data_IF_292887079628
#
_entry.id   IF_292887079628
#
_cell.length_a   1.000
_cell.length_b   1.000
_cell.length_c   1.000
_cell.angle_alpha   90.00
_cell.angle_beta   90.00
_cell.angle_gamma   90.00
#
_symmetry.space_group_name_H-M   'P 1'
#
loop_
_entity.id
_entity.type
_entity.pdbx_description
1 polymer ?
#
# COMPACT_ATOMS: atom_id res chain seq x y z
N UNK A 1 31.71 64.10 33.71
CA UNK A 1 31.88 63.40 34.59
C UNK A 1 30.57 63.00 35.23
N UNK A 2 30.07 61.72 35.11
CA UNK A 2 29.61 60.96 35.96
C UNK A 2 28.64 61.55 37.35
N UNK A 3 27.48 60.86 37.54
CA UNK A 3 26.94 59.51 37.05
C UNK A 3 26.05 59.04 38.03
N UNK A 4 25.03 58.27 37.89
CA UNK A 4 24.40 57.42 38.71
C UNK A 4 23.13 58.14 39.05
N UNK A 5 21.61 57.48 38.60
CA UNK A 5 20.44 57.67 39.63
C UNK A 5 19.98 56.23 39.06
N UNK A 6 19.43 55.42 40.50
CA UNK A 6 19.31 53.68 40.21
C UNK A 6 17.95 53.60 40.04
N UNK A 7 17.68 52.36 39.53
CA UNK A 7 16.26 52.06 39.23
C UNK A 7 15.74 51.38 40.66
N UNK A 8 14.23 51.12 41.09
CA UNK A 8 13.91 50.17 41.89
C UNK A 8 13.38 48.85 41.43
N UNK A 9 14.69 48.07 42.18
CA UNK A 9 13.86 46.40 42.57
C UNK A 9 12.10 46.15 42.52
N UNK A 10 12.25 44.85 41.49
CA UNK A 10 11.09 43.97 41.58
C UNK A 10 11.48 42.77 42.74
N UNK A 11 10.46 42.80 43.45
CA UNK A 11 10.40 41.47 44.48
C UNK A 11 9.46 40.46 43.92
N UNK A 12 9.29 39.40 45.00
CA UNK A 12 8.88 38.18 44.06
C UNK A 12 7.23 37.64 44.83
N UNK A 13 7.02 36.65 43.76
CA UNK A 13 5.89 35.51 44.62
C UNK A 13 5.86 34.16 44.15
N UNK A 14 5.91 33.34 45.28
CA UNK A 14 5.30 31.79 44.81
C UNK A 14 4.94 31.25 44.40
N UNK A 15 5.29 30.09 43.92
CA UNK A 15 4.27 28.85 43.92
C UNK A 15 3.46 28.38 44.77
N UNK A 16 2.42 27.77 44.35
CA UNK A 16 1.35 26.62 45.18
C UNK A 16 0.26 25.85 44.65
N UNK A 17 0.18 24.96 44.43
CA UNK A 17 -0.33 23.98 43.74
C UNK A 17 -1.85 23.38 44.18
N UNK A 18 -2.74 23.88 43.59
CA UNK A 18 -4.10 23.14 44.06
C UNK A 18 -5.19 22.56 43.40
N UNK A 19 -5.77 21.93 43.40
CA UNK A 19 -7.02 21.37 42.12
C UNK A 19 -8.40 21.84 42.72
N UNK A 20 -9.74 21.97 41.95
CA UNK A 20 -10.26 21.26 41.47
C UNK A 20 -12.04 22.22 40.71
N UNK A 21 -12.49 21.36 40.05
CA UNK A 21 -13.70 21.60 39.72
C UNK A 21 -14.69 22.80 38.97
N UNK A 22 -14.69 23.22 37.99
CA UNK A 22 -16.53 23.38 37.82
C UNK A 22 -17.04 22.54 36.33
N UNK A 23 -17.71 21.93 36.21
CA UNK A 23 -19.12 21.73 36.48
C UNK A 23 -19.54 22.23 35.15
N UNK A 24 -20.93 21.10 34.87
CA UNK A 24 -21.83 21.38 33.42
C UNK A 24 -22.46 22.18 32.70
N UNK A 25 -22.91 22.53 31.70
CA UNK A 25 -24.08 22.97 31.17
C UNK A 25 -24.46 22.69 29.77
N UNK A 26 -24.79 21.39 29.21
CA UNK A 26 -26.43 21.18 28.90
C UNK A 26 -26.87 22.26 27.79
N UNK A 27 -26.93 21.70 26.49
CA UNK A 27 -28.10 21.59 25.94
C UNK A 27 -28.42 20.13 24.56
N UNK A 28 -29.45 20.16 23.98
CA UNK A 28 -30.20 18.94 24.36
C UNK A 28 -30.03 18.18 22.92
N UNK A 29 -30.19 16.78 23.13
CA UNK A 29 -30.40 15.56 22.39
C UNK A 29 -32.23 15.56 21.98
N UNK A 30 -32.48 15.28 20.94
CA UNK A 30 -33.48 15.16 20.71
C UNK A 30 -33.28 14.06 19.40
N UNK A 31 -33.47 12.67 20.31
CA UNK A 31 -33.48 11.32 19.96
C UNK A 31 -34.59 10.84 19.44
N UNK A 32 -35.09 11.18 18.04
CA UNK A 32 -36.43 9.87 17.90
C UNK A 32 -35.25 8.95 17.12
N UNK A 33 -36.28 7.42 17.94
CA UNK A 33 -36.03 6.00 17.33
C UNK A 33 -37.00 6.01 16.05
N UNK A 34 -35.71 5.80 14.98
CA UNK A 34 -36.89 5.21 13.94
C UNK A 34 -36.23 3.65 14.13
N UNK A 35 -37.63 3.05 14.21
CA UNK A 35 -37.86 1.70 14.29
C UNK A 35 -37.29 0.96 12.88
N UNK A 36 -36.52 0.01 12.69
CA UNK A 36 -36.31 -1.20 11.61
C UNK A 36 -37.81 -2.06 11.99
N UNK A 37 -38.14 -2.08 10.95
CA UNK A 37 -38.90 -3.57 10.37
C UNK A 37 -37.76 -4.34 10.44
N UNK A 38 -37.76 -5.76 11.03
CA UNK A 38 -37.63 -6.75 11.07
C UNK A 38 -38.24 -7.95 10.18
N UNK A 39 -37.63 -8.64 8.90
CA UNK A 39 -38.16 -9.39 8.14
C UNK A 39 -37.78 -8.89 6.38
N UNK A 40 -36.80 -8.54 6.13
CA UNK A 40 -36.64 -9.07 4.48
C UNK A 40 -36.06 -10.41 4.15
N UNK A 41 -36.05 -11.11 3.20
CA UNK A 41 -35.53 -12.41 2.76
C UNK A 41 -33.96 -11.98 2.10
N UNK A 42 -32.95 -12.80 2.92
CA UNK A 42 -31.39 -12.58 2.28
C UNK A 42 -31.92 -12.64 0.52
N UNK A 43 -31.31 -12.27 -0.39
CA UNK A 43 -31.19 -12.24 -1.87
C UNK A 43 -30.32 -14.06 -1.94
N UNK A 44 -30.83 -14.71 -3.02
CA UNK A 44 -30.41 -16.17 -3.03
C UNK A 44 -29.11 -15.94 -3.59
N UNK A 45 -28.11 -16.05 -3.27
CA UNK A 45 -26.46 -16.32 -4.39
C UNK A 45 -26.37 -17.48 -4.38
N UNK A 46 -27.13 -17.64 -5.78
CA UNK A 46 -27.46 -18.97 -6.58
C UNK A 46 -26.38 -18.60 -7.62
N UNK A 47 -25.26 -18.95 -8.08
CA UNK A 47 -24.19 -18.42 -9.32
C UNK A 47 -25.25 -18.16 -10.46
N UNK A 48 -25.48 -17.38 -11.53
CA UNK A 48 -26.04 -16.89 -12.64
C UNK A 48 -24.63 -17.40 -13.37
N UNK A 49 -25.18 -18.51 -14.33
CA UNK A 49 -24.36 -18.58 -15.35
C UNK A 49 -24.29 -18.23 -16.86
N UNK A 50 -23.80 -16.95 -16.48
CA UNK A 50 -24.03 -16.03 -17.66
C UNK A 50 -22.41 -16.23 -18.04
N UNK A 51 -22.46 -16.39 -19.25
CA UNK A 51 -20.61 -16.74 -19.69
C UNK A 51 -20.16 -15.28 -19.78
N UNK A 52 -18.58 -14.91 -19.73
CA UNK A 52 -18.19 -13.80 -19.78
C UNK A 52 -18.05 -13.27 -21.30
N UNK A 53 -18.77 -11.96 -21.25
CA UNK A 53 -18.55 -11.46 -22.56
C UNK A 53 -17.31 -10.96 -22.39
N UNK A 54 -16.51 -11.02 -23.45
CA UNK A 54 -15.12 -10.00 -24.12
C UNK A 54 -15.46 -9.01 -23.85
N UNK A 55 -14.73 -8.17 -23.09
CA UNK A 55 -14.45 -6.60 -23.26
C UNK A 55 -13.31 -6.90 -23.60
N UNK A 56 -13.15 -5.54 -24.38
CA UNK A 56 -11.49 -5.45 -24.84
C UNK A 56 -11.00 -4.49 -23.87
N UNK A 57 -9.38 -5.25 -23.94
CA UNK A 57 -8.74 -4.42 -22.83
C UNK A 57 -8.75 -2.66 -22.83
N UNK A 58 -8.81 -1.64 -21.37
CA UNK A 58 -8.66 -0.40 -21.74
C UNK A 58 -7.37 -0.23 -22.50
N UNK A 59 -7.57 0.64 -23.43
CA UNK A 59 -6.36 1.16 -24.27
C UNK A 59 -6.07 2.14 -23.24
N UNK A 60 -4.53 2.44 -23.31
CA UNK A 60 -4.01 3.51 -22.22
C UNK A 60 -3.59 3.27 -20.57
N UNK A 61 -3.11 2.24 -20.83
CA UNK A 61 -2.20 2.70 -19.27
C UNK A 61 -0.85 3.24 -19.87
N UNK A 62 -1.22 4.75 -19.25
CA UNK A 62 0.27 5.27 -19.08
C UNK A 62 1.30 4.62 -18.39
N UNK A 63 2.50 4.87 -18.02
CA UNK A 63 3.58 3.69 -17.53
C UNK A 63 3.65 5.05 -16.15
N UNK A 64 3.34 4.29 -14.63
CA UNK A 64 3.29 5.30 -13.50
C UNK A 64 4.82 5.74 -13.74
N UNK A 65 4.87 7.01 -13.03
CA UNK A 65 6.20 7.75 -12.73
C UNK A 65 6.36 6.98 -11.85
N UNK A 66 8.22 7.54 -11.84
CA UNK A 66 8.69 6.69 -10.88
C UNK A 66 8.96 6.61 -9.48
N UNK A 67 9.12 5.90 -8.77
CA UNK A 67 8.96 6.15 -6.99
C UNK A 67 9.88 7.26 -6.52
N UNK A 68 9.28 8.60 -6.45
CA UNK A 68 10.26 9.81 -5.80
C UNK A 68 10.97 9.42 -4.46
N UNK A 69 11.58 9.87 -4.42
CA UNK A 69 12.72 9.67 -3.17
C UNK A 69 12.02 9.42 -1.74
N UNK A 70 11.13 9.72 -1.68
CA UNK A 70 10.21 9.80 -0.40
C UNK A 70 9.38 8.41 -0.21
N UNK A 71 9.43 7.63 -1.41
CA UNK A 71 8.64 6.49 -1.44
C UNK A 71 9.33 5.12 -1.44
N UNK A 72 10.62 4.90 -1.11
CA UNK A 72 11.28 3.95 -1.03
C UNK A 72 11.17 2.95 -0.22
N UNK A 73 10.36 1.38 -0.33
CA UNK A 73 10.20 0.62 0.61
C UNK A 73 11.08 0.93 1.42
N UNK A 74 11.25 0.36 2.72
CA UNK A 74 12.13 0.32 3.78
C UNK A 74 13.26 -0.70 3.43
N UNK A 75 13.98 -0.30 3.42
CA UNK A 75 15.68 -1.17 3.44
C UNK A 75 15.96 -2.48 4.30
N UNK A 76 15.07 -3.23 3.86
CA UNK A 76 14.77 -4.61 4.86
C UNK A 76 15.73 -5.60 4.23
N UNK A 77 16.78 -6.31 5.17
CA UNK A 77 17.87 -6.96 5.09
C UNK A 77 17.57 -8.21 4.26
N UNK A 78 16.17 -8.67 4.60
CA UNK A 78 16.18 -10.46 4.24
C UNK A 78 14.27 -10.57 4.54
N UNK A 79 13.50 -11.80 4.20
CA UNK A 79 12.46 -11.86 4.75
C UNK A 79 11.91 -13.17 4.83
N UNK A 80 11.57 -13.17 6.23
CA UNK A 80 11.33 -14.80 6.69
C UNK A 80 9.53 -14.71 6.40
N UNK A 81 9.56 -16.33 5.75
CA UNK A 81 8.29 -16.44 5.32
C UNK A 81 8.09 -17.64 6.14
N UNK A 82 6.65 -17.75 7.01
CA UNK A 82 6.02 -18.53 7.50
C UNK A 82 4.94 -19.15 6.60
N UNK A 83 5.01 -20.76 6.69
CA UNK A 83 3.53 -21.42 5.61
C UNK A 83 2.66 -22.05 6.60
N UNK A 84 1.31 -21.42 6.47
CA UNK A 84 0.89 -21.05 7.27
C UNK A 84 -0.48 -21.92 6.57
N UNK A 85 -1.30 -23.09 7.44
CA UNK A 85 -2.36 -24.14 6.91
C UNK A 85 -3.62 -23.31 6.67
N UNK A 86 -3.86 -22.11 6.65
CA UNK A 86 -4.73 -21.19 7.00
C UNK A 86 -4.76 -20.46 5.59
N UNK A 87 -6.31 -20.33 4.77
CA UNK A 87 -5.88 -19.67 3.60
C UNK A 87 -6.10 -18.25 4.35
N UNK A 88 -5.56 -17.16 2.83
CA UNK A 88 -5.72 -15.96 3.43
C UNK A 88 -6.72 -15.26 3.71
N UNK A 89 -7.73 -15.75 3.17
CA UNK A 89 -9.27 -15.35 3.14
C UNK A 89 -9.70 -15.35 4.96
N UNK A 90 -9.19 -15.62 5.88
CA UNK A 90 -9.35 -16.26 6.81
C UNK A 90 -8.52 -15.51 7.73
N UNK A 91 -6.93 -14.31 7.36
CA UNK A 91 -5.79 -13.99 7.80
C UNK A 91 -6.82 -12.44 8.43
N UNK A 92 -6.51 -12.14 9.41
CA UNK A 92 -6.89 -11.14 9.84
C UNK A 92 -6.18 -9.58 8.99
N UNK A 93 -6.62 -8.78 9.54
CA UNK A 93 -5.66 -7.30 8.33
C UNK A 93 -4.26 -6.86 8.94
N UNK A 94 -3.65 -7.54 10.42
CA UNK A 94 -2.23 -7.76 10.90
C UNK A 94 -2.18 -9.15 10.93
N UNK A 95 -1.17 -9.35 9.98
CA UNK A 95 -0.16 -10.65 10.61
C UNK A 95 -0.34 -11.40 11.77
N UNK A 96 0.43 -10.11 11.99
CA UNK A 96 0.89 -10.41 13.72
C UNK A 96 -0.71 -10.67 14.59
N UNK A 97 -1.30 -10.52 14.29
CA UNK A 97 -3.31 -10.94 15.61
C UNK A 97 -3.45 -12.62 14.75
N UNK A 98 -2.76 -12.93 14.01
CA UNK A 98 -3.16 -14.43 13.22
C UNK A 98 -2.08 -15.28 14.25
N UNK A 99 -1.16 -15.00 14.92
CA UNK A 99 -0.13 -16.33 15.80
C UNK A 99 0.11 -15.64 16.89
N UNK A 100 0.52 -15.62 18.10
CA UNK A 100 1.15 -15.60 19.18
C UNK A 100 2.83 -15.72 18.55
N UNK A 101 3.39 -16.88 17.99
CA UNK A 101 4.63 -16.99 17.02
C UNK A 101 4.59 -15.69 16.33
N UNK A 102 4.03 -15.39 15.20
CA UNK A 102 4.19 -14.51 13.94
C UNK A 102 4.18 -13.09 14.91
N UNK A 103 3.84 -12.89 15.93
CA UNK A 103 3.49 -11.57 16.71
C UNK A 103 5.44 -11.47 17.09
N UNK A 104 5.48 -12.22 17.60
CA UNK A 104 6.78 -12.39 18.89
C UNK A 104 7.96 -12.65 17.42
N UNK A 105 7.86 -13.23 16.45
CA UNK A 105 9.05 -13.67 15.89
C UNK A 105 8.97 -12.05 15.13
N UNK A 106 7.81 -11.09 14.80
CA UNK A 106 8.23 -10.29 14.26
C UNK A 106 8.50 -8.91 15.26
N UNK A 107 8.52 -8.72 16.57
CA UNK A 107 8.84 -8.30 17.35
C UNK A 107 10.76 -8.60 17.25
N UNK A 108 10.77 -9.27 17.81
CA UNK A 108 12.14 -9.90 17.64
C UNK A 108 12.90 -9.59 16.19
N UNK A 109 12.75 -9.70 15.75
CA UNK A 109 13.28 -9.99 14.30
C UNK A 109 13.61 -8.38 13.28
N UNK A 110 12.19 -7.68 13.72
CA UNK A 110 12.13 -6.42 13.27
C UNK A 110 13.65 -5.43 13.34
N UNK A 111 14.20 -5.62 14.91
CA UNK A 111 15.73 -5.43 15.21
C UNK A 111 16.74 -5.79 14.40
N UNK A 112 16.71 -6.92 13.64
CA UNK A 112 17.92 -7.41 12.91
C UNK A 112 17.70 -7.06 11.39
N UNK A 113 16.80 -6.30 10.70
CA UNK A 113 16.27 -6.21 9.89
C UNK A 113 15.84 -6.72 9.04
N UNK A 114 15.08 -7.89 9.39
CA UNK A 114 14.10 -9.31 9.02
C UNK A 114 13.18 -8.22 8.94
N UNK A 115 12.33 -8.44 7.69
CA UNK A 115 10.74 -8.73 7.99
C UNK A 115 10.21 -9.81 7.64
N UNK A 116 9.13 -10.08 8.34
CA UNK A 116 8.35 -11.21 8.88
C UNK A 116 6.89 -11.17 8.18
N UNK A 117 6.65 -12.68 7.32
CA UNK A 117 5.31 -12.37 6.54
C UNK A 117 5.14 -14.25 6.28
N UNK A 118 3.56 -14.07 5.87
CA UNK A 118 3.39 -15.71 5.74
C UNK A 118 2.94 -16.14 4.43
N UNK A 119 2.77 -17.06 3.57
CA UNK A 119 2.63 -17.95 2.53
C UNK A 119 1.70 -18.72 3.28
N UNK A 120 0.57 -19.12 2.44
CA UNK A 120 -0.61 -20.23 2.08
C UNK A 120 0.54 -21.48 1.65
N UNK A 121 0.29 -22.46 2.57
CA UNK A 121 0.73 -24.05 1.76
C UNK A 121 0.15 -24.58 1.00
N UNK A 122 -1.38 -24.04 0.57
CA UNK A 122 -1.96 -24.94 -0.23
C UNK A 122 -3.08 -26.29 0.09
N UNK A 123 -3.05 -26.68 1.34
CA UNK A 123 -3.15 -27.86 2.05
C UNK A 123 -3.93 -27.74 3.13
N UNK A 124 -3.83 -26.94 3.63
CA UNK A 124 -4.66 -26.69 4.86
C UNK A 124 -6.10 -26.05 4.90
N UNK A 125 -7.34 -26.47 5.50
CA UNK A 125 -8.19 -25.58 5.20
C UNK A 125 -8.76 -25.51 6.99
N UNK A 126 -8.78 -24.31 7.49
CA UNK A 126 -8.55 -23.70 8.92
C UNK A 126 -9.36 -22.60 9.19
N UNK A 127 -9.58 -22.02 10.23
CA UNK A 127 -9.54 -20.42 11.17
C UNK A 127 -8.67 -20.27 12.54
N UNK A 128 -8.46 -19.22 12.03
CA UNK A 128 -7.62 -18.54 13.28
C UNK A 128 -8.39 -19.20 14.32
N UNK A 129 -7.91 -19.61 15.75
CA UNK A 129 -8.83 -19.48 17.03
C UNK A 129 -8.90 -18.21 17.07
N UNK A 130 -10.31 -17.89 17.48
CA UNK A 130 -10.81 -16.02 18.09
C UNK A 130 -9.55 -15.52 19.02
N UNK A 131 -9.39 -14.23 18.61
CA UNK A 131 -8.18 -13.96 19.43
C UNK A 131 -8.86 -13.74 21.37
N UNK A 132 -8.08 -13.79 21.83
CA UNK A 132 -8.05 -14.44 23.35
C UNK A 132 -8.14 -12.42 23.15
N UNK A 133 -9.72 -12.69 24.12
CA UNK A 133 -10.24 -11.27 24.50
C UNK A 133 -9.14 -10.44 25.59
N UNK A 134 -8.59 -9.48 24.36
CA UNK A 134 -7.94 -8.49 25.41
C UNK A 134 -8.54 -7.71 26.42
N UNK A 135 -8.34 -8.06 27.71
CA UNK A 135 -8.50 -7.40 29.11
C UNK A 135 -9.72 -5.99 28.12
N UNK A 136 -10.43 -5.51 28.49
CA UNK A 136 -11.12 -4.06 28.26
C UNK A 136 -10.64 -2.96 29.33
N UNK A 137 -9.78 -2.30 29.37
CA UNK A 137 -9.27 -1.06 30.08
C UNK A 137 -10.61 -0.85 30.74
N UNK A 138 -11.50 -0.85 30.17
CA UNK A 138 -12.85 -0.46 31.08
C UNK A 138 -13.42 -0.79 31.93
N UNK A 139 -13.59 -2.13 31.47
CA UNK A 139 -14.70 -3.60 32.59
C UNK A 139 -14.42 -2.59 34.08
N UNK A 140 -15.36 -2.62 34.61
CA UNK A 140 -15.41 -1.65 36.29
C UNK A 140 -15.33 -3.91 36.28
N UNK A 141 -14.30 -4.00 37.63
CA UNK A 141 -14.84 -5.20 38.68
C UNK A 141 -16.25 -4.87 39.45
N UNK A 142 -17.06 -5.80 38.98
CA UNK A 142 -17.97 -6.54 39.62
C UNK A 142 -17.32 -7.78 39.97
N UNK A 143 -17.35 -7.81 41.55
CA UNK A 143 -17.41 -8.47 42.30
C UNK A 143 -19.21 -8.75 42.66
N UNK A 144 -18.65 -9.93 42.66
CA UNK A 144 -20.46 -10.56 42.76
C UNK A 144 -20.31 -12.37 42.78
N UNK A 145 -19.94 -12.94 44.01
CA UNK A 145 -19.98 -14.19 44.49
C UNK A 145 -21.24 -14.91 43.90
N UNK A 146 -21.16 -15.88 42.50
CA UNK A 146 -22.70 -16.48 43.07
C UNK A 146 -21.99 -18.20 42.40
N UNK A 147 -21.87 -18.98 42.80
CA UNK A 147 -21.35 -20.24 42.27
C UNK A 147 -21.84 -20.88 41.10
N UNK A 148 -21.81 -21.24 40.53
CA UNK A 148 -21.76 -22.86 39.55
C UNK A 148 -20.68 -23.66 39.01
N UNK A 149 -20.78 -24.66 39.65
CA UNK A 149 -20.06 -25.80 39.16
C UNK A 149 -20.36 -26.36 37.58
N UNK A 150 -19.12 -26.10 36.93
CA UNK A 150 -19.00 -27.07 35.64
C UNK A 150 -17.96 -27.30 34.96
N UNK A 151 -17.67 -28.85 35.83
CA UNK A 151 -16.24 -29.60 34.59
C UNK A 151 -15.06 -29.21 34.75
N UNK A 152 -14.16 -29.52 35.23
CA UNK A 152 -12.71 -29.93 34.98
C UNK A 152 -12.69 -30.29 33.26
N UNK A 153 -12.11 -28.87 32.43
CA UNK A 153 -11.43 -29.55 31.53
C UNK A 153 -10.03 -29.21 31.40
N UNK A 154 -8.97 -29.93 31.77
CA UNK A 154 -7.93 -29.64 31.60
C UNK A 154 -7.11 -28.93 30.63
N UNK A 155 -7.36 -27.23 31.12
CA UNK A 155 -6.29 -26.99 29.87
C UNK A 155 -4.58 -27.48 29.50
N UNK A 156 -5.09 -28.21 28.85
CA UNK A 156 -3.71 -29.01 27.98
C UNK A 156 -3.07 -27.43 27.68
N UNK A 157 -1.75 -26.51 28.32
CA UNK A 157 -1.60 -25.80 27.53
C UNK A 157 -1.33 -25.49 25.96
N UNK A 158 -1.48 -24.42 25.43
CA UNK A 158 -1.61 -24.38 24.19
C UNK A 158 -0.64 -25.18 23.73
N UNK A 159 -0.77 -26.34 22.32
CA UNK A 159 0.39 -27.10 22.18
C UNK A 159 1.23 -26.12 21.35
N UNK A 160 2.64 -25.89 21.45
CA UNK A 160 3.56 -24.93 21.03
C UNK A 160 3.45 -24.51 19.44
N UNK A 161 2.80 -23.43 19.26
CA UNK A 161 2.75 -23.54 18.03
C UNK A 161 4.26 -23.11 16.76
N UNK A 162 3.82 -23.78 16.33
CA UNK A 162 4.95 -24.66 15.32
C UNK A 162 4.62 -24.57 13.42
N UNK A 163 5.17 -24.34 12.66
CA UNK A 163 4.97 -23.50 11.08
C UNK A 163 6.56 -23.87 10.70
N UNK A 164 6.84 -24.82 8.78
CA UNK A 164 7.42 -24.08 8.63
C UNK A 164 7.67 -22.67 7.84
N UNK A 165 9.16 -22.69 8.30
CA UNK A 165 9.76 -21.57 7.61
C UNK A 165 10.73 -21.06 6.44
N UNK A 166 10.87 -19.98 5.65
CA UNK A 166 12.28 -20.22 4.86
C UNK A 166 12.84 -18.60 5.51
N UNK A 167 13.86 -17.98 5.66
CA UNK A 167 14.26 -16.87 5.47
C UNK A 167 15.13 -16.57 4.27
N UNK A 168 14.63 -15.90 3.68
CA UNK A 168 15.82 -14.93 2.25
C UNK A 168 16.01 -14.02 2.24
N UNK A 169 17.00 -14.12 1.20
CA UNK A 169 18.17 -12.49 1.35
C UNK A 169 18.04 -12.48 -0.19
N UNK A 170 18.66 -11.01 -0.15
CA UNK A 170 18.83 -10.53 -2.29
C UNK A 170 19.70 -11.33 -2.77
N UNK A 171 20.58 -12.31 -2.06
CA UNK A 171 21.46 -12.56 -3.06
C UNK A 171 20.73 -14.05 -3.47
N UNK A 172 19.62 -14.28 -2.92
CA UNK A 172 18.67 -15.70 -3.62
C UNK A 172 19.05 -16.99 -2.56
N UNK A 173 19.99 -16.13 -1.44
CA UNK A 173 20.20 -17.30 -0.42
C UNK A 173 18.73 -17.75 0.26
N UNK A 174 18.68 -18.40 0.57
CA UNK A 174 17.66 -19.01 1.88
C UNK A 174 17.83 -20.09 2.79
N UNK A 175 17.72 -20.12 3.83
CA UNK A 175 17.73 -20.90 5.43
C UNK A 175 16.47 -21.42 5.63
N UNK A 176 16.19 -22.48 5.64
CA UNK A 176 15.11 -23.46 6.01
C UNK A 176 14.75 -23.86 7.54
N UNK A 177 13.71 -23.61 7.99
CA UNK A 177 13.53 -24.28 9.30
C UNK A 177 12.38 -25.00 8.98
N UNK A 178 12.44 -26.04 9.01
CA UNK A 178 10.96 -26.86 8.75
C UNK A 178 10.37 -26.78 9.99
N UNK A 179 10.61 -26.89 11.38
CA UNK A 179 9.89 -26.55 12.56
C UNK A 179 10.28 -25.07 12.52
N UNK A 180 9.81 -24.31 12.42
CA UNK A 180 9.90 -22.37 13.58
C UNK A 180 9.17 -22.54 14.24
N UNK A 181 9.57 -22.52 15.96
CA UNK A 181 8.76 -22.38 16.76
C UNK A 181 9.22 -20.74 17.72
N UNK A 182 8.61 -20.80 18.86
CA UNK A 182 9.49 -19.89 20.18
C UNK A 182 10.73 -20.42 20.50
N UNK A 183 10.79 -21.35 20.53
CA UNK A 183 12.37 -21.66 20.58
C UNK A 183 13.81 -21.66 19.92
N UNK A 184 12.58 -21.52 18.43
CA UNK A 184 13.80 -21.66 17.06
C UNK A 184 14.21 -20.22 17.39
N UNK A 185 13.60 -19.10 18.21
CA UNK A 185 14.05 -17.50 17.71
C UNK A 185 15.23 -17.21 18.65
N UNK A 186 16.02 -18.06 19.51
CA UNK A 186 16.95 -17.75 20.40
C UNK A 186 17.93 -19.08 19.87
N UNK A 187 17.61 -19.67 18.91
CA UNK A 187 18.36 -21.01 18.23
C UNK A 187 19.51 -20.24 17.58
N UNK A 188 20.67 -21.32 17.76
CA UNK A 188 21.80 -21.25 17.11
C UNK A 188 21.95 -20.98 15.63
N UNK A 189 20.97 -22.09 14.81
CA UNK A 189 20.84 -21.79 13.61
C UNK A 189 20.05 -20.24 13.22
N UNK A 190 19.51 -20.10 13.74
CA UNK A 190 19.01 -18.60 13.50
C UNK A 190 19.79 -17.56 13.66
N UNK A 191 20.56 -17.50 14.90
CA UNK A 191 21.50 -16.50 15.12
C UNK A 191 22.75 -16.73 13.41
N UNK A 192 23.01 -17.83 13.36
CA UNK A 192 23.88 -18.17 12.28
C UNK A 192 23.57 -17.30 10.81
N UNK A 193 22.13 -17.74 10.52
CA UNK A 193 21.49 -16.86 9.60
C UNK A 193 21.16 -15.52 9.40
N UNK A 194 21.06 -15.19 10.64
CA UNK A 194 21.29 -13.62 10.97
C UNK A 194 22.50 -12.99 11.11
N UNK A 195 23.54 -13.49 11.26
CA UNK A 195 24.66 -13.05 10.93
C UNK A 195 25.07 -13.06 9.74
N UNK A 196 24.69 -13.78 8.20
CA UNK A 196 24.53 -13.71 7.26
C UNK A 196 24.62 -12.33 6.37
N UNK A 197 25.85 -12.24 5.64
CA UNK A 197 25.47 -10.72 4.63
C UNK A 197 25.69 -11.32 3.49
N UNK A 198 24.99 -10.96 2.70
CA UNK A 198 25.18 -10.97 1.36
C UNK A 198 26.91 -10.50 0.73
N UNK A 199 27.03 -11.33 -0.24
CA UNK A 199 28.36 -10.31 -0.89
C UNK A 199 28.13 -9.71 -1.50
N UNK A 200 28.80 -8.34 -1.46
CA UNK A 200 28.65 -6.73 -1.85
C UNK A 200 28.59 -7.00 -3.61
N UNK A 201 28.96 -7.89 -4.16
CA UNK A 201 28.40 -8.23 -5.65
C UNK A 201 26.74 -8.44 -5.99
N UNK A 202 26.23 -9.50 -5.43
CA UNK A 202 25.03 -9.66 -5.35
C UNK A 202 23.91 -8.51 -5.04
N UNK A 203 24.46 -7.12 -4.63
CA UNK A 203 23.97 -6.57 -3.85
C UNK A 203 24.07 -5.15 -4.85
N UNK A 204 25.11 -5.30 -5.77
CA UNK A 204 25.80 -4.18 -6.30
C UNK A 204 26.78 -4.92 -7.81
N UNK A 205 26.74 -5.97 -8.15
CA UNK A 205 27.50 -6.75 -9.16
C UNK A 205 27.21 -6.48 -10.60
N UNK A 206 28.99 -6.07 -11.20
CA UNK A 206 29.62 -6.16 -12.76
C UNK A 206 28.26 -6.02 -13.33
N UNK A 207 28.38 -4.39 -13.76
CA UNK A 207 27.99 -3.40 -15.13
C UNK A 207 27.27 -4.61 -16.32
N UNK A 208 28.39 -5.67 -16.73
CA UNK A 208 28.32 -6.53 -17.49
C UNK A 208 27.94 -7.93 -17.31
N UNK A 209 27.28 -8.82 -16.24
CA UNK A 209 26.96 -10.08 -15.86
C UNK A 209 25.44 -10.30 -16.15
N UNK A 210 25.18 -11.25 -16.78
CA UNK A 210 24.01 -12.32 -17.29
C UNK A 210 23.77 -12.26 -15.92
N UNK A 211 22.19 -12.48 -15.49
CA UNK A 211 22.37 -12.74 -14.40
C UNK A 211 22.58 -14.36 -13.96
N UNK A 212 23.33 -14.79 -13.40
CA UNK A 212 23.87 -16.59 -13.16
C UNK A 212 21.57 -17.27 -12.84
N UNK A 213 22.16 -18.66 -13.05
CA UNK A 213 20.93 -19.41 -12.97
C UNK A 213 20.30 -19.31 -11.59
N UNK A 214 21.68 -19.20 -10.59
CA UNK A 214 20.74 -18.89 -9.44
C UNK A 214 20.10 -17.57 -8.85
N UNK A 215 19.26 -17.05 -10.08
CA UNK A 215 18.80 -15.67 -9.67
C UNK A 215 17.68 -15.59 -10.94
N UNK A 216 17.15 -16.57 -11.52
CA UNK A 216 15.56 -16.77 -12.44
C UNK A 216 15.03 -16.78 -11.34
N UNK A 217 13.51 -15.96 -11.22
CA UNK A 217 12.27 -16.36 -10.29
C UNK A 217 11.92 -17.67 -10.60
N UNK A 218 12.01 -18.59 -9.38
CA UNK A 218 11.31 -19.62 -8.90
C UNK A 218 10.33 -19.72 -9.02
N UNK A 219 9.61 -19.04 -8.18
CA UNK A 219 8.90 -18.79 -7.81
C UNK A 219 7.94 -17.06 -7.34
N UNK A 220 6.14 -16.95 -8.22
CA UNK A 220 6.04 -15.90 -7.92
C UNK A 220 5.17 -15.85 -6.48
N UNK A 221 5.06 -14.95 -5.52
CA UNK A 221 4.31 -15.16 -4.14
C UNK A 221 2.89 -13.90 -4.29
N UNK A 222 1.97 -14.33 -5.29
CA UNK A 222 0.95 -13.16 -5.17
C UNK A 222 0.20 -12.62 -3.67
N UNK A 223 -0.39 -11.75 -3.73
CA UNK A 223 -0.92 -11.21 -2.16
C UNK A 223 -2.61 -11.11 -3.15
N UNK A 224 -3.38 -12.31 -1.81
CA UNK A 224 -4.72 -12.43 -1.99
C UNK A 224 -5.54 -12.16 -0.80
N UNK A 225 -4.79 -11.25 0.02
CA UNK A 225 -5.20 -11.33 1.64
C UNK A 225 -6.43 -9.96 1.57
N UNK A 226 -7.34 -9.93 1.27
CA UNK A 226 -8.63 -8.92 1.19
C UNK A 226 -8.75 -8.06 2.49
N UNK A 227 -8.60 -8.48 3.71
CA UNK A 227 -8.50 -8.12 4.92
C UNK A 227 -7.87 -6.86 5.44
N UNK A 228 -6.63 -6.26 4.60
CA UNK A 228 -5.64 -5.71 4.40
C UNK A 228 -5.93 -4.66 3.82
N UNK A 229 -6.30 -5.34 2.09
CA UNK A 229 -6.37 -4.20 1.45
C UNK A 229 -7.18 -5.10 0.27
N UNK A 230 -8.56 -4.45 0.12
CA UNK A 230 -9.54 -6.00 -0.90
C UNK A 230 -9.27 -5.46 -2.69
N UNK A 231 -8.78 -5.15 -2.83
CA UNK A 231 -7.76 -4.92 -4.09
C UNK A 231 -7.05 -6.11 -4.38
N UNK A 232 -6.36 -6.29 -3.31
CA UNK A 232 -5.09 -7.87 -3.23
C UNK A 232 -5.96 -9.16 -3.84
N UNK A 233 -7.35 -8.70 -3.01
CA UNK A 233 -7.93 -10.12 -2.99
C UNK A 233 -8.73 -10.06 -4.69
N UNK A 234 -8.98 -8.74 -5.10
CA UNK A 234 -9.98 -8.84 -5.90
C UNK A 234 -9.03 -8.94 -7.23
N UNK A 235 -7.52 -8.58 -7.53
CA UNK A 235 -6.70 -8.84 -8.53
C UNK A 235 -5.89 -9.74 -8.38
N UNK A 236 -5.86 -10.40 -7.02
CA UNK A 236 -4.72 -10.95 -6.74
C UNK A 236 -5.30 -12.79 -6.86
N UNK A 237 -6.57 -12.81 -6.89
CA UNK A 237 -6.60 -14.25 -6.56
C UNK A 237 -7.45 -14.45 -8.24
N UNK A 238 -7.68 -13.78 -9.16
CA UNK A 238 -7.75 -13.87 -10.51
C UNK A 238 -6.55 -14.47 -10.88
N UNK A 239 -5.52 -13.41 -11.01
CA UNK A 239 -3.75 -13.64 -11.15
C UNK A 239 -3.44 -14.58 -10.55
N UNK A 240 -3.62 -15.37 -9.65
CA UNK A 240 -3.05 -16.99 -8.95
C UNK A 240 -4.06 -17.93 -9.98
N UNK A 241 -4.78 -17.76 -10.17
CA UNK A 241 -5.73 -18.69 -10.80
C UNK A 241 -4.89 -18.49 -12.70
N UNK A 242 -5.05 -17.14 -13.38
CA UNK A 242 -4.56 -17.34 -14.03
C UNK A 242 -3.10 -18.00 -14.34
N UNK A 243 -2.27 -17.53 -13.49
CA UNK A 243 -0.45 -18.05 -13.27
C UNK A 243 -0.36 -19.86 -13.23
N UNK A 244 -1.52 -20.38 -12.42
CA UNK A 244 -1.33 -21.31 -12.27
C UNK A 244 -1.62 -22.24 -13.87
N UNK A 245 -2.53 -21.81 -14.33
CA UNK A 245 -3.09 -22.51 -15.55
C UNK A 245 -1.65 -22.42 -16.62
N UNK A 246 -1.26 -21.21 -16.45
CA UNK A 246 -0.07 -21.06 -17.65
C UNK A 246 1.28 -22.18 -16.64
N UNK A 247 0.91 -22.70 -15.47
CA UNK A 247 2.26 -23.46 -15.11
C UNK A 247 3.40 -22.84 -14.66
N UNK A 248 2.96 -21.42 -13.89
CA UNK A 248 3.82 -20.78 -12.96
C UNK A 248 3.78 -21.15 -11.61
N UNK A 249 5.00 -21.64 -11.18
CA UNK A 249 5.02 -21.78 -9.69
C UNK A 249 4.80 -20.32 -8.87
N UNK A 250 3.01 -20.68 -8.63
CA UNK A 250 3.05 -19.41 -7.42
C UNK A 250 2.23 -19.75 -6.12
N UNK A 251 2.82 -19.10 -5.49
CA UNK A 251 2.07 -19.36 -3.74
C UNK A 251 1.34 -17.57 -3.38
N UNK A 252 -0.14 -18.07 -2.70
CA UNK A 252 -0.43 -16.78 -2.41
C UNK A 252 0.20 -16.30 -0.52
N UNK A 253 0.57 -15.00 -0.74
CA UNK A 253 1.16 -14.49 0.14
C UNK A 253 0.01 -13.77 1.21
N UNK A 254 0.33 -13.08 2.22
CA UNK A 254 -0.45 -12.11 3.01
C UNK A 254 0.70 -10.58 2.43
N UNK A 255 0.04 -9.50 3.20
CA UNK A 255 -0.02 -8.29 2.64
C UNK A 255 1.74 -7.80 2.27
N UNK A 256 1.73 -7.78 1.05
CA UNK A 256 3.39 -7.36 0.95
C UNK A 256 3.70 -5.85 0.47
N UNK A 257 4.63 -5.06 1.33
CA UNK A 257 4.85 -3.64 1.22
C UNK A 257 3.82 -2.95 1.97
N UNK A 258 3.77 -1.18 1.42
CA UNK A 258 2.84 -0.24 2.00
C UNK A 258 1.27 0.11 1.21
N UNK A 259 0.39 -0.43 2.74
CA UNK A 259 -0.66 0.01 1.40
C UNK A 259 -0.89 0.39 0.59
N UNK A 260 -0.53 1.82 0.77
CA UNK A 260 -0.78 2.76 -0.49
C UNK A 260 -0.14 2.92 -2.08
N UNK A 261 0.60 1.47 -2.45
CA UNK A 261 1.87 1.29 -3.20
C UNK A 261 2.11 -0.21 -2.87
N UNK A 262 1.30 -1.27 -2.49
CA UNK A 262 1.49 -2.45 -2.17
C UNK A 262 1.73 -3.24 -3.13
N UNK A 263 2.89 -4.08 -3.37
CA UNK A 263 3.36 -4.82 -4.24
C UNK A 263 2.10 -6.43 -4.30
N UNK A 264 1.65 -6.64 -5.02
CA UNK A 264 0.48 -7.73 -5.05
C UNK A 264 0.80 -9.17 -5.88
N UNK A 265 2.45 -8.68 -5.84
CA UNK A 265 3.40 -9.77 -6.65
C UNK A 265 4.60 -9.35 -5.90
N UNK A 266 5.49 -10.81 -5.42
CA UNK A 266 6.85 -10.49 -5.06
C UNK A 266 7.92 -11.64 -5.59
N UNK A 267 8.61 -11.63 -6.63
CA UNK A 267 9.27 -12.81 -7.19
C UNK A 267 10.36 -13.23 -6.85
N UNK A 268 10.48 -14.14 -6.17
CA UNK A 268 11.55 -15.14 -5.40
C UNK A 268 12.24 -15.83 -6.94
N UNK A 269 13.76 -15.62 -6.68
CA UNK A 269 14.67 -15.35 -5.60
C UNK A 269 15.28 -13.98 -5.69
N UNK A 270 14.63 -13.03 -6.54
CA UNK A 270 15.22 -11.76 -6.65
C UNK A 270 14.57 -10.60 -5.69
N UNK A 271 13.62 -11.37 -5.58
CA UNK A 271 13.01 -10.71 -4.19
C UNK A 271 11.86 -8.83 -4.32
N UNK A 272 12.14 -8.80 -6.06
CA UNK A 272 11.33 -7.74 -7.09
C UNK A 272 10.19 -7.87 -6.12
N UNK A 273 9.31 -6.63 -6.86
CA UNK A 273 8.28 -6.17 -6.13
C UNK A 273 7.40 -5.47 -7.24
N UNK A 274 6.35 -6.21 -7.88
CA UNK A 274 5.50 -5.91 -8.44
C UNK A 274 4.00 -5.28 -8.05
N UNK A 275 3.26 -4.52 -8.43
CA UNK A 275 2.13 -3.83 -7.84
C UNK A 275 1.01 -3.64 -9.10
N UNK A 276 -0.05 -3.30 -8.82
CA UNK A 276 -1.11 -3.41 -10.06
C UNK A 276 -1.25 -4.62 -10.85
N UNK A 277 -0.61 -5.77 -10.89
CA UNK A 277 -0.89 -6.30 -11.48
C UNK A 277 -1.92 -7.22 -11.46
N UNK A 278 -3.02 -8.03 -13.22
CA UNK A 278 -4.07 -8.43 -13.29
C UNK A 278 -4.04 -9.66 -13.38
N UNK A 279 -5.11 -10.41 -13.65
CA UNK A 279 -5.17 -11.22 -14.50
C UNK A 279 -4.75 -11.53 -16.03
N UNK A 280 -5.18 -10.02 -16.54
CA UNK A 280 -5.11 -9.98 -17.69
C UNK A 280 -3.41 -9.94 -18.22
N UNK A 281 -2.52 -9.86 -16.77
CA UNK A 281 -1.21 -9.67 -17.32
C UNK A 281 -0.24 -10.85 -16.93
N UNK A 282 -1.10 -11.71 -16.77
CA UNK A 282 -0.63 -13.00 -16.70
C UNK A 282 0.74 -13.59 -17.69
N UNK A 283 0.30 -13.32 -18.97
CA UNK A 283 0.70 -14.26 -19.45
C UNK A 283 2.26 -13.47 -20.02
N UNK A 284 2.10 -12.48 -19.69
CA UNK A 284 3.60 -11.05 -19.82
C UNK A 284 4.31 -11.50 -18.50
N UNK A 285 3.91 -11.83 -17.10
CA UNK A 285 4.30 -11.77 -16.14
C UNK A 285 5.43 -13.52 -16.22
N UNK A 286 4.45 -14.50 -16.75
CA UNK A 286 4.95 -16.30 -17.06
C UNK A 286 5.60 -15.89 -17.75
N UNK A 287 5.61 -15.14 -19.11
CA UNK A 287 7.03 -15.00 -19.91
C UNK A 287 8.46 -14.53 -19.57
N UNK A 288 7.80 -13.06 -18.73
CA UNK A 288 9.02 -12.70 -17.65
C UNK A 288 9.85 -13.39 -16.73
N UNK A 289 9.01 -14.26 -16.06
CA UNK A 289 9.55 -15.43 -15.50
C UNK A 289 10.68 -16.04 -15.82
N UNK A 290 10.03 -16.95 -16.90
CA UNK A 290 10.56 -17.97 -17.62
C UNK A 290 12.05 -17.81 -18.53
N UNK A 291 12.28 -16.35 -19.23
CA UNK A 291 12.86 -16.43 -19.80
C UNK A 291 13.77 -14.91 -19.50
N UNK A 292 13.43 -13.78 -17.80
CA UNK A 292 13.50 -12.67 -18.10
C UNK A 292 13.89 -11.74 -19.09
N UNK A 293 13.63 -12.23 -19.96
CA UNK A 293 13.28 -11.16 -21.31
C UNK A 293 12.56 -10.01 -20.89
N UNK A 294 12.80 -8.77 -21.02
CA UNK A 294 12.31 -7.75 -20.35
C UNK A 294 11.27 -7.39 -21.21
N UNK A 295 9.89 -7.88 -21.52
CA UNK A 295 8.36 -7.29 -22.10
C UNK A 295 8.19 -6.09 -20.92
N UNK A 296 8.77 -4.45 -21.90
CA UNK A 296 8.44 -3.74 -21.64
C UNK A 296 7.06 -3.65 -20.53
N UNK A 297 6.16 -4.28 -20.51
CA UNK A 297 4.82 -4.54 -19.34
C UNK A 297 5.43 -3.99 -18.24
N UNK A 298 6.23 -5.38 -17.74
CA UNK A 298 6.65 -5.76 -16.70
C UNK A 298 7.33 -4.62 -15.42
N UNK A 299 8.29 -3.71 -16.11
CA UNK A 299 8.94 -2.98 -15.65
C UNK A 299 8.07 -1.54 -15.36
N UNK A 300 6.84 -1.41 -15.68
CA UNK A 300 5.99 -0.67 -15.17
C UNK A 300 5.34 -0.57 -13.94
N UNK A 301 4.80 -1.94 -14.03
CA UNK A 301 4.31 -2.65 -12.28
C UNK A 301 5.74 -2.62 -11.17
N UNK A 302 6.65 -2.33 -12.02
CA UNK A 302 7.71 -2.69 -10.06
C UNK A 302 7.98 -1.55 -9.54
N UNK A 303 8.23 -1.89 -8.37
CA UNK A 303 8.06 -0.54 -7.26
C UNK A 303 9.24 -1.02 -6.26
N UNK A 304 10.32 -2.24 -6.80
CA UNK A 304 11.43 -1.71 -5.64
C UNK A 304 12.13 -3.03 -5.90
N UNK A 305 13.01 -3.55 -5.09
CA UNK A 305 13.18 -4.54 -4.75
C UNK A 305 13.84 -4.74 -2.98
N UNK A 306 13.28 -5.67 -2.89
CA UNK A 306 13.46 -6.05 -1.16
C UNK A 306 15.27 -6.00 -0.65
N UNK A 307 15.96 -5.29 -0.06
CA UNK A 307 16.98 -5.41 0.79
C UNK A 307 17.58 -4.21 0.16
N UNK A 308 17.56 -4.06 -1.02
CA UNK A 308 18.48 -2.49 -1.97
C UNK A 308 18.12 -1.26 -0.68
N UNK A 309 18.96 -1.22 -1.05
CA UNK A 309 18.90 0.71 -0.47
C UNK A 309 18.22 1.52 -1.57
N UNK A 310 17.95 3.06 -1.24
CA UNK A 310 17.04 3.90 -2.06
C UNK A 310 18.17 4.09 -3.17
N UNK A 311 19.00 4.36 -2.76
CA UNK A 311 20.57 4.72 -3.84
C UNK A 311 20.59 3.64 -5.16
N UNK A 312 20.52 2.20 -4.32
CA UNK A 312 20.75 1.11 -5.22
C UNK A 312 19.46 0.65 -5.58
N UNK A 313 18.23 1.14 -5.43
CA UNK A 313 16.83 0.89 -5.86
C UNK A 313 16.83 1.71 -7.81
N UNK A 314 17.39 3.19 -7.44
CA UNK A 314 17.64 4.28 -8.15
C UNK A 314 18.45 3.86 -9.47
N UNK A 315 19.63 3.13 -8.89
CA UNK A 315 20.68 2.56 -9.98
C UNK A 315 19.74 1.82 -10.77
N UNK A 316 19.13 0.46 -9.99
CA UNK A 316 18.43 -0.51 -10.73
C UNK A 316 17.37 0.47 -11.91
N UNK A 317 16.22 1.20 -11.23
CA UNK A 317 15.47 1.93 -12.13
C UNK A 317 16.29 2.81 -13.44
N UNK A 318 16.67 3.37 -13.13
CA UNK A 318 18.03 4.11 -14.02
C UNK A 318 18.47 2.99 -15.44
N UNK A 319 19.14 1.97 -15.17
CA UNK A 319 19.42 0.83 -15.86
C UNK A 319 17.88 0.13 -16.70
N UNK A 320 17.13 0.16 -16.05
CA UNK A 320 15.79 -0.23 -16.69
C UNK A 320 15.42 0.74 -17.44
N UNK A 321 15.24 1.72 -17.59
CA UNK A 321 15.26 3.02 -17.98
C UNK A 321 16.55 3.62 -18.99
N UNK A 322 17.17 3.07 -19.09
CA UNK A 322 18.21 2.91 -20.21
C UNK A 322 18.24 1.62 -21.07
N UNK A 323 18.13 0.09 -20.68
CA UNK A 323 17.68 -0.54 -21.64
C UNK A 323 16.23 -0.61 -22.42
N UNK A 324 15.50 0.06 -21.96
CA UNK A 324 14.09 0.03 -22.15
C UNK A 324 14.25 1.88 -23.07
N UNK A 325 15.28 2.29 -22.90
CA UNK A 325 15.08 3.49 -23.75
C UNK A 325 14.56 3.41 -25.34
N UNK A 326 13.70 3.67 -25.65
CA UNK A 326 13.66 3.99 -27.45
C UNK A 326 14.77 4.28 -27.83
N UNK A 327 15.22 4.10 -28.98
CA UNK A 327 16.34 4.24 -29.72
C UNK A 327 16.71 6.17 -29.09
N UNK A 328 16.85 6.89 -28.89
CA UNK A 328 16.96 8.04 -28.24
C UNK A 328 15.40 8.47 -27.86
N UNK A 329 15.02 8.98 -26.90
CA UNK A 329 13.92 10.25 -26.99
C UNK A 329 15.09 11.25 -27.84
N UNK A 330 15.15 11.31 -29.18
CA UNK A 330 15.74 12.81 -29.71
C UNK A 330 15.29 13.83 -28.97
N UNK A 331 15.35 14.28 -27.92
CA UNK A 331 14.69 15.25 -27.08
C UNK A 331 14.00 14.78 -26.56
N UNK A 332 13.11 15.26 -25.51
CA UNK A 332 12.08 15.29 -25.06
C UNK A 332 10.89 16.15 -26.19
N UNK A 333 10.51 14.91 -27.37
CA UNK A 333 9.55 15.32 -28.16
C UNK A 333 9.12 16.68 -27.52
N UNK A 334 8.39 17.81 -27.68
CA UNK A 334 8.04 19.32 -27.83
C UNK A 334 6.54 18.79 -28.38
N UNK A 335 6.44 17.85 -26.44
CA UNK A 335 4.62 18.18 -26.84
C UNK A 335 4.12 19.62 -26.69
N UNK A 336 3.22 19.66 -27.44
CA UNK A 336 2.73 21.55 -27.08
C UNK A 336 2.61 21.73 -25.54
N UNK A 337 2.79 22.71 -25.31
CA UNK A 337 2.73 23.14 -23.66
C UNK A 337 1.38 23.94 -23.90
N UNK A 338 0.33 24.01 -22.89
CA UNK A 338 -0.62 24.81 -22.89
C UNK A 338 -1.34 25.42 -21.45
N UNK A 339 -1.37 26.77 -21.63
CA UNK A 339 -1.87 26.88 -20.33
C UNK A 339 -3.40 26.79 -19.46
N UNK A 340 -2.81 26.23 -18.36
CA UNK A 340 -3.60 25.61 -17.17
C UNK A 340 -4.01 26.73 -16.57
N UNK A 341 -5.52 26.83 -16.12
CA UNK A 341 -5.34 28.24 -14.49
C UNK A 341 -5.65 27.30 -13.29
N UNK A 342 -5.01 27.34 -12.06
CA UNK A 342 -5.63 27.34 -11.42
C UNK A 342 -5.54 27.74 -10.14
N UNK A 343 -6.35 27.65 -9.15
CA UNK A 343 -6.99 28.80 -8.11
C UNK A 343 -6.26 28.02 -6.87
N UNK A 344 -5.66 28.77 -5.77
CA UNK A 344 -5.21 28.02 -4.53
C UNK A 344 -6.58 28.09 -3.57
N UNK A 345 -6.32 27.49 -2.65
CA UNK A 345 -6.99 27.66 -1.40
C UNK A 345 -7.37 29.35 -0.63
N UNK A 346 -5.93 29.72 -0.87
CA UNK A 346 -6.06 31.15 -0.38
C UNK A 346 -6.42 32.00 -1.77
N UNK A 347 -7.33 31.82 -2.72
CA UNK A 347 -7.78 32.63 -3.45
C UNK A 347 -6.95 32.89 -4.71
N UNK A 348 -5.42 32.63 -4.53
CA UNK A 348 -4.55 33.23 -5.77
C UNK A 348 -4.77 32.43 -7.01
N UNK A 349 -4.44 33.04 -7.86
CA UNK A 349 -4.76 32.80 -8.86
C UNK A 349 -3.10 31.63 -9.61
N UNK A 350 -2.95 30.82 -9.98
CA UNK A 350 -1.76 30.38 -10.65
C UNK A 350 -2.25 29.74 -12.26
N UNK A 351 -1.79 30.47 -13.18
CA UNK A 351 -1.77 30.00 -14.72
C UNK A 351 -0.02 29.49 -14.81
N UNK A 352 -0.26 27.77 -15.34
CA UNK A 352 1.01 27.23 -15.28
C UNK A 352 0.90 26.30 -16.85
N UNK A 353 2.69 26.01 -17.22
CA UNK A 353 1.99 25.16 -18.42
C UNK A 353 2.12 23.93 -18.49
N UNK A 354 1.34 22.85 -18.59
CA UNK A 354 0.82 21.72 -18.58
C UNK A 354 1.59 21.06 -19.75
N UNK A 355 1.79 19.87 -20.26
CA UNK A 355 1.97 18.87 -21.45
C UNK A 355 0.41 18.62 -22.07
N UNK A 356 0.59 18.57 -23.11
CA UNK A 356 -0.71 17.55 -23.60
C UNK A 356 -0.67 16.25 -22.94
N UNK A 357 -1.71 15.41 -22.94
CA UNK A 357 -1.32 14.19 -22.00
C UNK A 357 -0.91 13.83 -20.97
N UNK A 358 -0.74 14.92 -20.12
CA UNK A 358 -0.28 14.68 -18.92
C UNK A 358 -1.07 14.25 -17.97
N UNK A 359 -1.10 14.08 -16.56
CA UNK A 359 -2.32 14.29 -15.78
C UNK A 359 -2.17 15.75 -14.91
N UNK A 360 -3.15 16.14 -14.82
CA UNK A 360 -3.29 17.47 -13.64
C UNK A 360 -2.49 17.39 -12.40
N UNK A 361 -1.91 16.20 -11.68
CA UNK A 361 -0.95 15.81 -10.71
C UNK A 361 0.06 15.85 -11.36
N UNK A 362 0.45 15.92 -12.34
CA UNK A 362 1.81 15.50 -12.94
C UNK A 362 2.09 17.17 -13.11
N UNK A 363 0.88 17.89 -14.23
CA UNK A 363 1.21 19.29 -14.24
C UNK A 363 1.42 20.05 -12.80
N UNK A 364 0.54 19.39 -11.58
CA UNK A 364 0.80 20.59 -10.38
C UNK A 364 2.41 20.36 -9.51
N UNK A 365 3.03 18.67 -10.16
CA UNK A 365 3.88 18.62 -9.32
C UNK A 365 5.26 19.44 -10.24
N UNK A 366 4.80 19.54 -11.41
CA UNK A 366 6.09 20.11 -12.04
C UNK A 366 5.99 21.51 -11.65
N UNK A 367 5.24 22.35 -11.57
CA UNK A 367 4.89 23.09 -11.17
C UNK A 367 4.69 23.75 -9.63
N UNK A 368 5.03 23.24 -8.75
CA UNK A 368 4.82 23.28 -7.76
C UNK A 368 4.03 23.84 -6.48
N UNK A 369 2.68 23.38 -7.72
CA UNK A 369 1.00 23.44 -6.90
C UNK A 369 1.11 23.16 -5.91
N UNK A 370 0.24 24.09 -4.68
CA UNK A 370 0.14 23.47 -3.22
C UNK A 370 -1.53 22.29 -3.27
N UNK A 371 -1.76 21.44 -2.33
CA UNK A 371 -2.75 20.68 -1.91
C UNK A 371 -3.15 19.51 -3.05
N UNK A 372 -2.27 19.27 -4.05
CA UNK A 372 -1.92 17.93 -4.44
C UNK A 372 -0.39 17.34 -4.74
N UNK A 373 -1.02 16.99 -3.23
CA UNK A 373 -0.12 15.41 -3.12
C UNK A 373 0.36 14.31 -3.65
N UNK A 374 -0.65 13.93 -4.15
CA UNK A 374 -1.22 12.61 -5.05
C UNK A 374 -0.14 11.34 -4.50
N UNK A 375 -0.45 10.71 -3.17
CA UNK A 375 0.69 10.62 -2.74
C UNK A 375 0.16 8.97 -2.93
N UNK A 376 -1.13 8.19 -3.61
CA UNK A 376 -0.57 7.42 -4.50
C UNK A 376 -0.09 7.52 -5.80
N UNK A 377 0.31 8.32 -6.10
CA UNK A 377 0.71 8.64 -7.76
C UNK A 377 -0.07 8.48 -8.86
N UNK A 378 -1.42 8.76 -8.58
CA UNK A 378 -2.38 8.62 -9.72
C UNK A 378 -2.93 7.91 -9.96
N UNK A 379 -3.19 6.46 -9.28
CA UNK A 379 -3.83 5.24 -9.51
C UNK A 379 -5.09 5.33 -8.77
N UNK A 380 -5.92 6.33 -8.46
CA UNK A 380 -7.26 6.52 -8.30
C UNK A 380 -7.29 5.16 -6.96
N UNK A 381 -6.69 5.90 -6.04
CA UNK A 381 -6.14 4.67 -4.68
C UNK A 381 -6.50 5.88 -3.37
N UNK A 382 -6.26 7.25 -3.59
CA UNK A 382 -6.32 8.06 -2.61
C UNK A 382 -6.83 9.24 -2.83
N UNK A 383 -7.64 10.36 -2.29
CA UNK A 383 -8.28 11.80 -2.54
C UNK A 383 -7.47 12.49 -2.57
N UNK A 384 -5.72 12.33 -2.38
CA UNK A 384 -4.57 13.64 -1.90
C UNK A 384 -4.38 14.80 -3.29
N UNK A 385 -5.04 14.35 -4.53
CA UNK A 385 -5.05 14.81 -5.37
C UNK A 385 -6.08 15.17 -6.28
N UNK A 386 -7.32 15.30 -5.03
CA UNK A 386 -8.81 16.40 -5.19
C UNK A 386 -8.65 17.83 -5.48
N UNK A 387 -9.20 18.24 -6.70
CA UNK A 387 -9.70 19.04 -7.20
C UNK A 387 -10.76 19.32 -7.58
N UNK A 388 -11.64 20.96 -7.85
CA UNK A 388 -12.79 21.02 -7.94
C UNK A 388 -12.33 21.70 -9.58
N UNK A 389 -14.04 20.76 -10.15
CA UNK A 389 -14.14 21.78 -11.52
C UNK A 389 -15.17 22.01 -11.51
N UNK A 390 -15.02 23.77 -11.49
CA UNK A 390 -16.81 24.46 -11.50
C UNK A 390 -16.96 24.36 -12.83
N UNK A 391 -18.37 24.20 -12.98
CA UNK A 391 -19.36 24.47 -14.41
C UNK A 391 -19.24 25.98 -14.93
N UNK A 392 -18.21 26.49 -14.77
CA UNK A 392 -18.30 28.09 -15.13
C UNK A 392 -17.08 28.66 -15.53
N UNK A 393 -16.64 28.46 -17.15
CA UNK A 393 -18.13 30.08 -18.19
C UNK A 393 -18.84 29.04 -18.29
N UNK A 394 -18.43 26.91 -18.97
CA UNK A 394 -19.12 26.14 -19.37
C UNK A 394 -18.59 24.85 -19.00
N UNK A 395 -19.21 23.93 -19.01
CA UNK A 395 -18.99 22.38 -18.12
C UNK A 395 -17.71 22.19 -18.61
N UNK A 396 -16.41 21.83 -18.10
CA UNK A 396 -15.35 21.49 -17.91
C UNK A 396 -15.27 19.98 -18.56
N UNK A 397 -14.72 20.14 -19.93
CA UNK A 397 -14.36 19.49 -20.88
C UNK A 397 -13.79 17.93 -20.45
N UNK A 398 -14.06 16.99 -19.48
CA UNK A 398 -13.17 16.43 -18.85
C UNK A 398 -14.69 14.88 -19.26
N UNK A 399 -13.77 13.83 -18.97
CA UNK A 399 -14.54 12.81 -18.84
C UNK A 399 -15.68 12.38 -17.26
N UNK A 400 -16.60 11.59 -17.43
CA UNK A 400 -17.25 11.40 -15.98
C UNK A 400 -16.41 10.63 -15.47
N UNK A 401 -16.37 10.71 -13.81
CA UNK A 401 -15.79 9.87 -13.23
C UNK A 401 -15.65 8.32 -13.20
N UNK A 402 -14.84 7.26 -13.45
CA UNK A 402 -15.06 6.37 -12.84
C UNK A 402 -15.59 5.61 -11.89
N UNK A 403 -15.59 4.45 -11.96
CA UNK A 403 -16.34 3.86 -10.17
C UNK A 403 -15.58 4.01 -9.23
N UNK A 404 -13.85 3.39 -9.95
CA UNK A 404 -12.97 3.47 -9.04
C UNK A 404 -12.69 5.33 -8.30
N UNK A 405 -12.85 6.15 -9.13
CA UNK A 405 -12.86 7.18 -9.13
C UNK A 405 -13.89 7.90 -7.91
N UNK A 406 -15.13 7.39 -8.30
CA UNK A 406 -16.25 7.86 -7.32
C UNK A 406 -15.65 7.38 -5.42
N UNK A 407 -15.40 6.07 -5.93
CA UNK A 407 -15.14 5.02 -4.16
C UNK A 407 -14.05 6.21 -3.36
N UNK A 408 -12.92 6.49 -4.19
CA UNK A 408 -11.83 7.43 -3.42
C UNK A 408 -12.36 9.06 -3.00
N UNK A 409 -13.25 9.20 -4.23
CA UNK A 409 -13.86 10.70 -3.48
C UNK A 409 -14.85 10.91 -2.54
N UNK A 410 -15.21 9.36 -2.12
CA UNK A 410 -16.20 9.51 -0.80
C UNK A 410 -14.78 9.95 0.57
N UNK A 411 -13.72 9.59 0.23
CA UNK A 411 -12.54 10.07 1.15
C UNK A 411 -12.08 10.95 0.82
N UNK A 412 -12.81 12.22 0.19
CA UNK A 412 -12.09 13.41 0.09
C UNK A 412 -12.59 14.60 0.56
N UNK A 413 -11.70 15.25 1.57
CA UNK A 413 -11.87 15.99 2.35
C UNK A 413 -12.63 17.28 1.43
N UNK A 414 -13.81 17.75 2.00
CA UNK A 414 -14.80 18.37 1.58
C UNK A 414 -15.52 18.20 0.39
N UNK A 415 -15.30 17.30 0.06
CA UNK A 415 -16.50 16.64 -1.05
C UNK A 415 -17.83 17.71 -1.60
N UNK A 416 -17.54 17.70 -2.42
CA UNK A 416 -18.72 18.69 -3.63
C UNK A 416 -19.11 17.80 -4.98
N UNK A 417 -20.37 17.73 -4.34
CA UNK A 417 -21.35 16.38 -5.59
C UNK A 417 -20.88 17.74 -7.26
N UNK A 418 -20.47 16.64 -8.02
CA UNK A 418 -20.64 17.24 -9.29
C UNK A 418 -19.34 17.77 -9.56
N UNK A 419 -18.64 18.30 -8.85
CA UNK A 419 -17.52 19.43 -8.78
C UNK A 419 -16.08 18.76 -8.41
N UNK A 420 -15.79 17.44 -7.51
CA UNK A 420 -14.81 16.99 -7.15
C UNK A 420 -14.75 16.03 -7.92
N UNK A 421 -13.20 16.08 -8.20
CA UNK A 421 -12.58 14.98 -9.15
C UNK A 421 -10.74 15.31 -8.53
N UNK A 422 -10.43 13.98 -9.27
CA UNK A 422 -8.96 13.35 -8.82
C UNK A 422 -8.26 13.92 -10.01
N UNK A 423 -7.47 15.23 -9.67
CA UNK A 423 -6.46 15.24 -10.83
C UNK A 423 -5.67 14.52 -11.56
N UNK A 424 -5.54 13.54 -10.80
CA UNK A 424 -4.82 12.01 -11.60
C UNK A 424 -5.42 11.66 -12.22
N UNK A 425 -6.37 11.78 -12.73
CA UNK A 425 -7.27 11.15 -13.44
C UNK A 425 -7.80 11.86 -14.94
N UNK A 426 -7.69 13.21 -14.88
CA UNK A 426 -8.15 13.95 -15.57
C UNK A 426 -6.62 14.31 -16.46
N UNK A 427 -6.74 14.51 -17.68
CA UNK A 427 -5.71 14.22 -18.77
C UNK A 427 -5.60 15.81 -19.10
N UNK A 428 -4.59 16.54 -19.40
CA UNK A 428 -4.72 17.94 -20.31
C UNK A 428 -5.03 17.36 -21.39
N UNK A 429 -6.21 18.09 -22.32
CA UNK A 429 -6.27 17.53 -23.83
C UNK A 429 -6.69 19.33 -24.30
N UNK A 430 -6.64 19.36 -25.52
CA UNK A 430 -6.53 20.91 -26.05
C UNK A 430 -8.08 21.67 -25.84
N UNK A 431 -9.30 20.73 -25.36
CA UNK A 431 -10.46 20.81 -24.97
C UNK A 431 -10.20 21.51 -23.48
N UNK A 432 -9.07 20.85 -22.58
CA UNK A 432 -9.69 21.35 -21.43
C UNK A 432 -8.73 22.81 -21.35
N UNK A 433 -7.88 22.91 -22.30
CA UNK A 433 -6.64 24.40 -22.38
C UNK A 433 -7.55 25.34 -23.12
N UNK A 434 -8.83 24.69 -24.00
CA UNK A 434 -9.40 25.95 -24.21
C UNK A 434 -10.85 26.60 -23.27
N UNK A 435 -10.58 25.81 -22.49
CA UNK A 435 -11.78 25.87 -21.34
C UNK A 435 -11.06 26.83 -20.80
N UNK A 436 -9.79 27.12 -20.06
CA UNK A 436 -8.78 27.75 -19.30
C UNK A 436 -9.11 28.92 -19.86
N UNK A 437 -8.93 29.06 -21.52
CA UNK A 437 -8.50 30.33 -21.88
C UNK A 437 -9.67 30.86 -21.81
N UNK A 438 -10.92 30.20 -22.10
CA UNK A 438 -12.47 31.07 -21.63
C UNK A 438 -12.37 31.33 -20.23
N UNK A 439 -11.77 31.53 -19.24
CA UNK A 439 -11.99 31.67 -18.32
C UNK A 439 -12.01 30.47 -17.05
N UNK A 440 -12.51 29.22 -17.63
CA UNK A 440 -12.52 28.21 -16.77
C UNK A 440 -11.20 27.81 -15.62
N UNK A 441 -11.67 27.39 -14.17
CA UNK A 441 -10.61 27.51 -13.49
C UNK A 441 -10.35 26.26 -12.55
N UNK A 442 -9.46 25.97 -12.35
CA UNK A 442 -9.50 24.37 -11.41
C UNK A 442 -8.89 25.22 -9.82
N UNK A 443 -10.19 24.42 -9.54
CA UNK A 443 -9.94 24.89 -7.77
C UNK A 443 -9.12 23.77 -6.94
N UNK A 444 -7.93 24.14 -5.95
CA UNK A 444 -7.44 23.67 -5.07
C UNK A 444 -7.97 23.56 -4.09
N UNK A 445 -8.41 22.61 -3.54
CA UNK A 445 -8.67 22.53 -1.97
C UNK A 445 -7.33 22.87 -0.79
N UNK A 446 -8.01 23.09 0.65
CA UNK A 446 -7.15 23.58 1.13
C UNK A 446 -6.12 22.66 1.81
N UNK A 447 -6.15 21.18 1.28
CA UNK A 447 -5.23 20.29 1.93
C UNK A 447 -4.91 19.14 0.47
#
# INVERSE_FOLDING_TARGET
MLGLARLPSRAPMLRRHLARSFCASAFPRSRRPISVPVDTPVPDCSPSSASPLDLPPPAGSDPLPPPPHERSIAARRSLLLFALPIPPSAWPSHLDFASPLLAEAGNVLKRAGVSVNAVYDGVGSGCFPPPSRKRDPYTPSTNSDADDSASNSSTAAPAAETYPARLLYPDGRTFHFPEFNEATLDSPQLRRALMYRPSGSVMGAGADEVPGESEMPKEVLVCTHGARDCRCADYGTPLVAALRELGVAVREIAHVGGHKWAANALLLPSMDMLSNLRASDAPALAAFVRSRAPTDAMWAHWRGRMGLTEEQQARVWARIQRNFAPATPGAAAAGERVPLTFRTYEGEMRTVEGRMGDSLLHVAHENELPAMEGTCGGNAECATCHVYLAPRPSPPPVPEPSEDELDMLDFALDYRDGLSRLGCQIKVTPELARWCAEGGVIDLPRF
#
